data_IF_457956763848
#
_entry.id   IF_457956763848
#
_cell.length_a   1.000
_cell.length_b   1.000
_cell.length_c   1.000
_cell.angle_alpha   90.00
_cell.angle_beta   90.00
_cell.angle_gamma   90.00
#
_symmetry.space_group_name_H-M   'P 1'
#
loop_
_entity.id
_entity.type
_entity.pdbx_description
1 polymer ?
#
# COMPACT_ATOMS: atom_id res chain seq x y z
N UNK A 1 -12.51 13.87 9.51
CA UNK A 1 -11.15 14.38 8.61
C UNK A 1 -11.52 15.84 8.03
N UNK A 2 -12.35 16.70 7.97
CA UNK A 2 -12.76 17.50 7.25
C UNK A 2 -11.68 18.80 7.31
N UNK A 3 -11.37 18.78 8.86
CA UNK A 3 -10.69 20.03 8.93
C UNK A 3 -8.87 19.87 8.78
N UNK A 4 -8.42 18.64 8.34
CA UNK A 4 -7.31 19.03 7.34
C UNK A 4 -7.74 19.29 5.97
N UNK A 5 -8.30 19.42 5.30
CA UNK A 5 -8.43 19.26 3.98
C UNK A 5 -9.14 20.53 3.37
N UNK A 6 -9.88 21.07 4.41
CA UNK A 6 -10.82 22.12 4.53
C UNK A 6 -9.71 23.49 5.39
N UNK A 7 -8.78 23.33 6.19
CA UNK A 7 -8.38 24.22 6.45
C UNK A 7 -6.83 24.06 6.82
N UNK A 8 -6.28 23.75 7.22
CA UNK A 8 -4.94 23.07 7.61
C UNK A 8 -3.87 22.80 6.12
N UNK A 9 -4.43 22.15 5.45
CA UNK A 9 -3.58 21.59 4.27
C UNK A 9 -3.63 23.12 3.22
N UNK A 10 -4.72 23.45 3.61
CA UNK A 10 -4.83 25.05 2.68
C UNK A 10 -3.87 25.41 2.98
N UNK A 11 -4.39 26.20 4.45
CA UNK A 11 -3.31 27.26 5.26
C UNK A 11 -1.84 26.98 4.82
N UNK A 12 -1.65 25.58 5.10
CA UNK A 12 -0.17 26.05 5.15
C UNK A 12 0.49 25.99 4.21
N UNK A 13 0.24 25.15 2.97
CA UNK A 13 0.29 25.41 1.38
C UNK A 13 0.52 27.14 1.04
N UNK A 14 -0.67 28.20 1.69
CA UNK A 14 -0.43 29.10 1.25
C UNK A 14 0.50 30.06 2.18
N UNK A 15 1.06 29.52 3.03
CA UNK A 15 2.23 30.06 4.05
C UNK A 15 3.37 29.95 3.54
N UNK A 16 3.77 28.55 3.37
CA UNK A 16 4.93 28.00 2.82
C UNK A 16 5.08 27.87 1.39
N UNK A 17 4.13 27.58 0.73
CA UNK A 17 4.23 27.29 -1.03
C UNK A 17 4.17 25.77 -1.19
N UNK A 18 4.50 25.36 0.01
CA UNK A 18 4.74 23.75 -0.49
C UNK A 18 4.17 23.06 1.31
N UNK A 19 3.93 22.00 0.62
CA UNK A 19 3.51 20.81 2.20
C UNK A 19 4.85 20.32 3.05
N UNK A 20 5.23 20.70 3.70
CA UNK A 20 6.53 19.46 4.21
C UNK A 20 5.83 18.04 4.53
N UNK A 21 7.41 17.37 3.99
CA UNK A 21 6.76 15.87 4.36
C UNK A 21 6.94 15.60 5.78
N UNK A 22 7.96 15.96 6.66
CA UNK A 22 8.08 15.70 8.24
C UNK A 22 6.21 16.03 8.79
N UNK A 23 5.21 16.20 7.98
CA UNK A 23 3.72 16.53 8.14
C UNK A 23 3.06 14.96 7.87
N UNK A 24 3.35 14.27 7.78
CA UNK A 24 3.04 12.63 7.08
C UNK A 24 3.32 12.44 5.34
N UNK A 25 3.48 13.02 4.38
CA UNK A 25 4.03 13.25 3.10
C UNK A 25 5.08 12.34 2.82
N UNK A 26 5.75 12.31 3.50
CA UNK A 26 7.18 11.83 3.23
C UNK A 26 8.16 12.56 2.46
N UNK A 27 7.12 13.29 1.41
CA UNK A 27 8.66 14.74 1.06
C UNK A 27 7.58 15.76 0.79
N UNK A 28 8.35 16.75 0.70
CA UNK A 28 8.15 18.09 0.64
C UNK A 28 6.98 17.99 -1.30
N UNK A 29 5.63 18.56 -1.01
CA UNK A 29 4.64 18.36 -2.14
C UNK A 29 4.32 19.55 -2.16
N UNK A 30 4.80 20.12 -3.71
CA UNK A 30 3.98 21.16 -4.38
C UNK A 30 2.58 22.04 -3.79
N UNK A 31 2.15 22.89 -3.68
CA UNK A 31 1.25 23.77 -3.27
C UNK A 31 -0.33 23.43 -4.57
N UNK A 32 -0.03 22.99 -5.19
CA UNK A 32 -0.91 23.12 -6.34
C UNK A 32 -1.20 21.67 -6.51
N UNK A 33 -0.55 20.54 -6.58
CA UNK A 33 -0.81 19.16 -5.89
C UNK A 33 -1.47 19.12 -4.61
N UNK A 34 -1.39 20.05 -3.37
CA UNK A 34 -2.27 19.13 -2.05
C UNK A 34 -3.27 20.02 -2.51
N UNK A 35 -3.35 21.20 -3.10
CA UNK A 35 -4.70 21.80 -3.45
C UNK A 35 -5.62 20.94 -4.19
N UNK A 36 -5.36 20.57 -5.58
CA UNK A 36 -5.79 19.34 -6.23
C UNK A 36 -5.96 18.65 -5.39
N UNK A 37 -5.61 17.62 -4.76
CA UNK A 37 -5.72 16.22 -4.33
C UNK A 37 -6.92 16.73 -3.11
N UNK A 38 -6.61 18.08 -1.94
CA UNK A 38 -7.99 18.10 -1.30
C UNK A 38 -9.31 19.05 -2.04
N UNK A 39 -8.84 18.87 -3.12
CA UNK A 39 -10.39 19.69 -4.24
C UNK A 39 -10.96 18.14 -4.10
N UNK A 40 -10.34 16.48 -4.35
CA UNK A 40 -10.95 14.98 -4.51
C UNK A 40 -11.50 15.01 -3.29
N UNK A 41 -10.76 15.24 -2.07
CA UNK A 41 -10.84 14.51 -0.99
C UNK A 41 -12.34 15.21 -0.30
N UNK A 42 -12.39 16.77 -0.37
CA UNK A 42 -13.89 16.94 -0.32
C UNK A 42 -15.04 16.80 -1.40
N UNK A 43 -14.85 15.79 -2.31
CA UNK A 43 -15.78 16.29 -3.55
C UNK A 43 -16.60 14.76 -2.46
N UNK A 44 -17.93 14.15 -2.78
CA UNK A 44 -18.65 13.15 -2.55
C UNK A 44 -17.67 11.89 -3.15
N UNK A 45 -17.96 12.07 -4.14
CA UNK A 45 -17.53 10.63 -5.28
C UNK A 45 -16.12 10.59 -4.87
N UNK A 46 -15.02 11.77 -4.11
CA UNK A 46 -13.50 11.57 -4.64
C UNK A 46 -13.20 12.00 -5.76
N UNK A 47 -11.75 11.59 -6.50
CA UNK A 47 -11.48 12.04 -7.59
C UNK A 47 -12.55 11.54 -8.80
N UNK A 48 -13.67 11.19 -8.88
CA UNK A 48 -14.30 10.26 -9.89
C UNK A 48 -15.12 11.24 -9.75
N UNK A 49 -15.41 12.42 -9.15
CA UNK A 49 -16.75 13.42 -9.24
C UNK A 49 -15.81 14.60 -10.44
N UNK A 50 -13.73 14.48 -9.98
CA UNK A 50 -13.37 15.70 -10.82
C UNK A 50 -12.51 15.53 -11.03
N UNK A 51 -12.11 14.03 -11.78
CA UNK A 51 -11.56 13.90 -13.06
C UNK A 51 -12.01 13.23 -14.17
N UNK A 52 -12.59 13.89 -15.49
CA UNK A 52 -13.12 13.77 -16.07
C UNK A 52 -12.54 12.39 -17.10
N UNK A 53 -13.85 11.55 -17.73
CA UNK A 53 -13.49 10.45 -17.41
C UNK A 53 -13.33 9.21 -17.02
N UNK A 54 -12.98 9.78 -15.84
CA UNK A 54 -12.14 8.42 -14.73
C UNK A 54 -12.98 7.21 -14.67
N UNK A 55 -14.42 7.61 -14.48
CA UNK A 55 -15.32 6.48 -14.00
C UNK A 55 -15.18 5.48 -15.23
N UNK A 56 -15.66 6.15 -16.62
CA UNK A 56 -15.47 5.51 -17.94
C UNK A 56 -14.35 4.66 -17.82
N UNK A 57 -13.30 5.16 -17.63
CA UNK A 57 -11.81 4.64 -17.49
C UNK A 57 -12.15 3.10 -16.97
N UNK A 58 -11.99 3.27 -15.32
CA UNK A 58 -12.32 2.64 -14.11
C UNK A 58 -13.77 1.23 -14.79
N UNK A 59 -14.38 2.05 -14.96
CA UNK A 59 -15.42 0.87 -15.60
C UNK A 59 -15.61 -0.05 -17.16
N UNK A 60 -14.37 0.39 -17.62
CA UNK A 60 -13.46 -0.39 -18.82
C UNK A 60 -12.54 -0.88 -18.65
N UNK A 61 -11.89 -1.14 -17.00
CA UNK A 61 -10.91 -1.85 -16.60
C UNK A 61 -11.44 -3.24 -16.92
N UNK A 62 -10.77 -3.78 -17.37
CA UNK A 62 -10.57 -5.62 -17.62
C UNK A 62 -10.30 -6.41 -16.98
N UNK A 63 -8.64 -6.26 -17.08
CA UNK A 63 -7.78 -6.82 -16.05
C UNK A 63 -7.74 -7.29 -14.69
N UNK A 64 -6.69 -8.43 -14.22
CA UNK A 64 -7.11 -9.19 -13.15
C UNK A 64 -6.72 -7.98 -12.00
N UNK A 65 -7.54 -7.70 -11.05
CA UNK A 65 -7.07 -6.79 -9.98
C UNK A 65 -7.05 -6.84 -9.03
N UNK A 66 -5.44 -6.58 -7.82
CA UNK A 66 -5.20 -7.21 -6.94
C UNK A 66 -5.09 -5.51 -5.63
N UNK A 67 -5.77 -5.70 -4.74
CA UNK A 67 -5.85 -4.30 -4.30
C UNK A 67 -5.68 -5.31 -2.61
N UNK A 68 -3.87 -4.50 -1.70
CA UNK A 68 -3.65 -4.63 -1.23
C UNK A 68 -3.96 -3.42 -0.05
N UNK A 69 -4.53 -3.52 1.08
CA UNK A 69 -4.20 -2.69 1.99
C UNK A 69 -4.41 -3.03 3.82
N UNK A 70 -3.94 -2.21 4.05
CA UNK A 70 -2.96 -2.66 5.26
C UNK A 70 -3.74 -1.89 7.01
N UNK A 71 -4.15 -2.68 8.14
CA UNK A 71 -5.14 -2.04 9.38
C UNK A 71 -4.87 -1.07 9.76
N UNK A 72 -3.67 -1.10 9.45
CA UNK A 72 -2.36 -0.29 10.13
C UNK A 72 -2.16 1.43 9.45
N UNK A 73 -2.91 1.42 8.61
CA UNK A 73 -2.73 2.64 7.28
C UNK A 73 -4.07 3.42 7.64
N UNK A 74 -3.49 4.48 8.26
CA UNK A 74 -4.59 5.60 8.34
C UNK A 74 -5.00 6.76 7.22
N UNK A 75 -4.43 6.17 6.37
CA UNK A 75 -4.58 6.83 4.82
C UNK A 75 -5.73 6.36 4.29
N UNK A 76 -5.60 4.43 4.03
CA UNK A 76 -6.49 3.99 3.17
C UNK A 76 -7.13 3.17 3.91
N UNK A 77 -8.22 3.60 5.07
CA UNK A 77 -8.70 2.17 5.60
C UNK A 77 -9.42 1.52 4.42
N UNK A 78 -9.88 0.13 4.98
CA UNK A 78 -10.83 -0.65 3.94
C UNK A 78 -11.65 -0.34 3.38
N UNK A 79 -13.15 0.74 3.98
CA UNK A 79 -14.04 1.01 3.25
C UNK A 79 -13.31 1.82 1.96
N UNK A 80 -12.80 2.83 2.38
CA UNK A 80 -12.29 3.77 1.19
C UNK A 80 -12.17 3.03 -0.15
N UNK A 81 -11.08 1.87 0.43
CA UNK A 81 -10.32 1.14 -0.82
C UNK A 81 -11.39 0.34 -1.29
N UNK A 82 -12.84 -0.15 -0.79
CA UNK A 82 -13.68 -1.30 -1.03
C UNK A 82 -14.43 -0.13 -2.13
N UNK A 83 -15.12 1.61 -1.63
CA UNK A 83 -15.56 2.41 -2.23
C UNK A 83 -14.57 2.52 -3.65
N UNK A 84 -13.64 2.48 -3.60
CA UNK A 84 -12.57 2.77 -5.14
C UNK A 84 -12.50 1.42 -5.94
N UNK A 85 -12.43 0.12 -5.01
CA UNK A 85 -12.93 -0.97 -6.12
C UNK A 85 -13.96 -1.20 -7.02
N UNK A 86 -14.97 0.05 -6.46
CA UNK A 86 -16.68 -0.43 -6.68
C UNK A 86 -16.76 -0.01 -8.23
N UNK A 87 -15.45 1.37 -8.57
CA UNK A 87 -15.65 1.50 -9.63
C UNK A 87 -15.10 0.81 -10.76
N UNK A 88 -14.76 -0.48 -10.16
CA UNK A 88 -13.94 -1.37 -11.28
C UNK A 88 -15.24 -2.48 -11.71
N UNK A 89 -16.17 -1.91 -13.08
CA UNK A 89 -17.63 -3.11 -13.08
C UNK A 89 -17.48 -4.13 -14.28
N UNK A 90 -16.18 -3.81 -14.99
CA UNK A 90 -15.22 -4.76 -16.13
C UNK A 90 -14.72 -5.93 -15.39
N UNK A 91 -14.15 -5.83 -14.46
CA UNK A 91 -13.44 -6.91 -13.58
C UNK A 91 -14.13 -7.31 -12.27
N UNK A 92 -13.65 -8.27 -11.07
CA UNK A 92 -14.05 -8.66 -10.07
C UNK A 92 -12.28 -8.49 -9.73
N UNK A 93 -12.06 -7.49 -8.57
CA UNK A 93 -11.15 -6.95 -8.02
C UNK A 93 -11.02 -8.01 -6.50
N UNK A 94 -9.57 -8.64 -6.48
CA UNK A 94 -9.28 -9.37 -5.14
C UNK A 94 -9.18 -8.14 -4.29
N UNK A 95 -9.65 -8.21 -3.13
CA UNK A 95 -8.96 -7.66 -2.16
C UNK A 95 -8.46 -8.20 -0.87
N UNK A 96 -7.36 -7.47 -0.45
CA UNK A 96 -6.87 -8.29 0.43
C UNK A 96 -6.38 -7.34 1.62
N UNK A 97 -7.08 -7.42 2.75
CA UNK A 97 -7.02 -6.39 3.54
C UNK A 97 -5.87 -7.15 4.68
N UNK A 98 -4.64 -6.37 5.02
CA UNK A 98 -3.60 -7.51 5.95
C UNK A 98 -3.36 -6.84 7.24
N UNK A 99 -3.28 -7.25 8.08
CA UNK A 99 -2.87 -6.93 9.41
C UNK A 99 -1.17 -7.41 9.73
N UNK A 100 -0.31 -6.19 10.21
CA UNK A 100 0.99 -6.33 10.13
C UNK A 100 1.20 -7.86 10.29
N UNK A 101 1.11 -8.44 11.66
CA UNK A 101 0.85 -9.37 12.64
C UNK A 101 0.70 -10.71 11.53
N UNK A 102 -0.23 -10.76 10.18
CA UNK A 102 -0.08 -11.68 9.17
C UNK A 102 1.02 -11.89 8.26
N UNK A 103 1.79 -10.87 8.15
CA UNK A 103 3.20 -10.78 7.45
C UNK A 103 4.13 -10.37 8.26
N UNK A 104 4.05 -11.08 9.42
CA UNK A 104 5.33 -11.15 10.43
C UNK A 104 6.03 -10.11 11.27
N UNK A 105 4.99 -8.40 10.74
CA UNK A 105 5.74 -7.42 11.00
C UNK A 105 5.21 -6.99 12.59
N UNK A 106 5.15 -6.01 13.11
CA UNK A 106 5.08 -5.17 13.85
C UNK A 106 4.22 -3.92 13.43
N UNK A 107 4.86 -3.42 12.55
CA UNK A 107 3.92 -2.15 11.88
C UNK A 107 4.55 -2.17 10.25
N UNK A 108 3.49 -1.86 9.39
CA UNK A 108 3.48 -1.46 8.19
C UNK A 108 3.08 -0.38 7.85
N UNK A 109 2.14 0.58 8.16
CA UNK A 109 1.62 1.90 7.86
C UNK A 109 1.12 2.25 6.43
N UNK A 110 0.75 3.30 5.89
CA UNK A 110 0.79 3.81 4.79
C UNK A 110 1.94 3.41 3.69
N UNK A 111 3.48 4.02 4.25
CA UNK A 111 4.76 3.81 3.27
C UNK A 111 5.27 2.58 3.49
N UNK A 112 5.03 2.07 4.58
CA UNK A 112 6.24 0.59 4.73
C UNK A 112 6.39 -0.36 4.34
N UNK A 113 4.87 -0.76 3.30
CA UNK A 113 4.59 -1.76 2.26
C UNK A 113 6.11 -1.50 1.33
N UNK A 114 6.33 -0.34 0.86
CA UNK A 114 6.95 0.48 0.24
C UNK A 114 8.87 0.62 0.48
N UNK A 115 8.68 0.60 1.42
CA UNK A 115 9.91 0.69 2.51
C UNK A 115 11.13 -0.57 2.29
N UNK A 116 12.50 -0.19 1.89
CA UNK A 116 13.33 -1.10 1.67
C UNK A 116 13.31 -1.97 2.92
N UNK A 117 12.80 -1.75 4.36
CA UNK A 117 12.59 -2.67 5.53
C UNK A 117 11.69 -3.95 5.08
N UNK A 118 10.83 -4.00 4.72
CA UNK A 118 9.64 -4.95 4.22
C UNK A 118 10.13 -5.72 2.86
N UNK A 119 10.68 -5.17 2.08
CA UNK A 119 11.33 -5.81 1.13
C UNK A 119 12.79 -7.39 1.50
N UNK A 120 12.90 -7.13 2.59
CA UNK A 120 13.48 -8.34 3.58
C UNK A 120 12.47 -9.21 3.67
N UNK A 121 10.94 -8.99 4.27
CA UNK A 121 10.50 -9.87 4.67
C UNK A 121 10.11 -10.83 3.67
N UNK A 122 10.29 -11.00 2.80
CA UNK A 122 9.89 -11.86 1.56
C UNK A 122 10.49 -13.25 1.34
N UNK A 123 11.77 -12.90 2.37
CA UNK A 123 12.90 -14.20 2.21
C UNK A 123 13.26 -14.04 4.17
N UNK A 124 12.55 -14.83 4.83
CA UNK A 124 13.18 -15.53 6.06
C UNK A 124 12.02 -16.29 6.71
N UNK A 125 11.66 -16.76 6.55
CA UNK A 125 11.12 -18.26 7.20
C UNK A 125 11.98 -19.82 6.33
N UNK A 126 13.14 -19.80 6.28
CA UNK A 126 14.14 -20.40 7.33
C UNK A 126 14.58 -20.53 8.01
N UNK A 127 14.63 -20.70 9.08
CA UNK A 127 16.00 -20.65 10.23
C UNK A 127 17.45 -20.64 10.31
N UNK A 128 18.44 -19.18 10.95
CA UNK A 128 19.73 -19.72 11.10
C UNK A 128 20.14 -18.94 12.65
N UNK A 129 19.77 -19.12 13.91
CA UNK A 129 20.64 -19.81 14.56
C UNK A 129 21.83 -20.50 13.90
N UNK A 130 22.78 -19.58 14.51
CA UNK A 130 24.41 -20.37 14.54
C UNK A 130 24.18 -21.50 15.47
N UNK A 131 23.99 -22.40 14.85
CA UNK A 131 24.61 -24.25 15.37
C UNK A 131 25.23 -24.61 14.43
N UNK A 132 25.88 -25.04 14.22
CA UNK A 132 26.30 -26.07 13.42
C UNK A 132 25.98 -27.45 13.34
N UNK A 133 25.47 -28.22 12.21
CA UNK A 133 24.53 -29.70 12.72
C UNK A 133 25.25 -30.44 11.78
N UNK A 134 26.34 -31.50 11.68
CA UNK A 134 27.22 -32.02 10.63
C UNK A 134 26.03 -32.91 9.63
N UNK A 135 26.37 -33.00 8.60
CA UNK A 135 25.90 -34.05 7.62
C UNK A 135 26.61 -35.61 8.07
N UNK A 136 25.46 -35.81 9.13
CA UNK A 136 25.00 -37.62 9.25
C UNK A 136 24.29 -37.96 7.46
N UNK A 137 25.57 -39.11 7.39
CA UNK A 137 24.76 -39.72 6.12
C UNK A 137 23.80 -40.92 6.51
N UNK A 138 22.99 -41.50 6.41
CA UNK A 138 22.02 -42.03 6.34
C UNK A 138 22.64 -43.57 5.79
N UNK A 139 23.42 -44.98 6.56
CA UNK A 139 23.58 -46.14 5.64
C UNK A 139 22.73 -46.89 4.73
N UNK A 140 21.68 -46.61 4.35
CA UNK A 140 20.89 -47.85 4.03
C UNK A 140 20.61 -47.37 2.64
N UNK A 141 21.09 -45.98 1.84
CA UNK A 141 20.95 -45.29 1.21
C UNK A 141 22.04 -46.08 -0.63
N UNK A 142 21.32 -46.90 -1.67
CA UNK A 142 22.28 -47.09 -2.60
C UNK A 142 22.71 -46.46 -2.96
N UNK A 143 24.22 -46.54 -4.15
CA UNK A 143 24.72 -45.60 -4.67
C UNK A 143 24.10 -44.96 -6.40
N UNK A 144 23.68 -43.91 -6.25
CA UNK A 144 23.37 -43.29 -7.74
C UNK A 144 24.25 -43.84 -8.38
N UNK A 145 23.76 -44.29 -10.04
CA UNK A 145 24.50 -44.62 -10.71
C UNK A 145 24.71 -43.47 -11.72
N UNK A 146 25.83 -43.27 -11.97
CA UNK A 146 25.44 -41.69 -12.86
C UNK A 146 26.01 -42.05 -14.67
N UNK A 147 25.31 -40.38 -15.18
CA UNK A 147 26.49 -40.46 -16.63
C UNK A 147 27.52 -39.53 -16.41
#
# INVERSE_FOLDING_TARGET
MGFYWYALFPVVCNLWGYMPGKLGMGEDVPKGVILEWASWCRHPEYAFGRLDGAREQAASFRSPLLALSFSDDPYAPAPSVDALLGQFSATQPVHRHLTPAEVGLERIGHFGFFARATASCGRSSTSGSRRGCGAERDPTMPPDRGG
#
